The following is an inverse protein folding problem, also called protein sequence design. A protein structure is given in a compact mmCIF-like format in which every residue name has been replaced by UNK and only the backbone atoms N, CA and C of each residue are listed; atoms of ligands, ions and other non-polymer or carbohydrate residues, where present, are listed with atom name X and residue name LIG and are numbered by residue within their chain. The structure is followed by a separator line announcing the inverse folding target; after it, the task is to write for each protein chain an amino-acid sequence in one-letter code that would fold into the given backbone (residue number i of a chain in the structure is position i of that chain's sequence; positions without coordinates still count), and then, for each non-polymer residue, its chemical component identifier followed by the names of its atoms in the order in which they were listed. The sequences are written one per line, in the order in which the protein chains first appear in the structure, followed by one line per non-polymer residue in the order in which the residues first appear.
data_IF_787783222733
#
_entry.id   IF_787783222733
#
_cell.length_a   1.000
_cell.length_b   1.000
_cell.length_c   1.000
_cell.angle_alpha   90.00
_cell.angle_beta   90.00
_cell.angle_gamma   90.00
#
_symmetry.space_group_name_H-M   'P 1'
#
loop_
_entity.id
_entity.type
_entity.pdbx_description
1 polymer ?
#
# COMPACT_ATOMS: atom_id res chain seq x y z
N UNK A 1 34.82 13.08 -13.49
CA UNK A 1 34.33 12.18 -13.10
C UNK A 1 33.74 10.86 -13.98
N UNK A 2 33.67 10.23 -14.12
CA UNK A 2 33.32 9.09 -14.70
C UNK A 2 31.59 8.56 -14.26
N UNK A 3 30.98 9.08 -14.87
CA UNK A 3 29.38 8.58 -14.64
C UNK A 3 29.46 6.94 -14.94
N UNK A 4 29.22 6.12 -13.83
CA UNK A 4 29.56 4.90 -13.81
C UNK A 4 27.75 4.48 -13.93
N UNK A 5 27.68 3.34 -15.34
CA UNK A 5 26.20 3.72 -15.53
C UNK A 5 25.70 2.34 -14.25
N UNK A 6 25.21 2.94 -12.98
CA UNK A 6 24.34 1.75 -12.37
C UNK A 6 23.33 1.13 -13.32
N UNK A 7 23.68 0.05 -13.66
CA UNK A 7 23.47 -1.03 -14.67
C UNK A 7 24.00 -2.94 -14.04
N UNK A 8 23.33 -3.42 -13.74
CA UNK A 8 23.87 -4.92 -13.52
C UNK A 8 24.52 -4.70 -11.85
N UNK A 9 23.96 -4.74 -10.61
CA UNK A 9 24.48 -5.13 -9.69
C UNK A 9 23.45 -6.94 -10.37
N UNK A 10 24.83 -7.62 -10.64
CA UNK A 10 24.30 -9.11 -11.05
C UNK A 10 25.29 -9.39 -12.19
N UNK A 11 25.88 -9.34 -12.76
CA UNK A 11 27.00 -9.56 -13.71
C UNK A 11 26.85 -10.79 -13.93
N UNK A 12 26.45 -11.77 -14.20
CA UNK A 12 26.02 -13.25 -14.80
C UNK A 12 25.42 -14.27 -13.76
N UNK A 13 24.90 -13.66 -12.34
CA UNK A 13 24.11 -14.30 -11.95
C UNK A 13 22.63 -14.50 -12.17
N UNK A 14 22.32 -15.77 -11.57
CA UNK A 14 20.79 -16.06 -11.81
C UNK A 14 20.07 -14.67 -10.70
N UNK A 15 19.17 -14.52 -10.95
CA UNK A 15 18.24 -13.75 -9.32
C UNK A 15 16.66 -13.66 -9.97
N UNK A 16 16.42 -13.44 -9.10
CA UNK A 16 14.86 -13.48 -9.48
C UNK A 16 14.05 -11.71 -9.56
N UNK A 17 13.70 -12.21 -10.99
CA UNK A 17 13.40 -10.43 -11.15
C UNK A 17 11.94 -9.88 -10.50
N UNK A 18 11.45 -11.01 -10.51
CA UNK A 18 10.06 -10.39 -9.18
C UNK A 18 9.97 -9.33 -8.11
N UNK A 19 11.36 -9.87 -7.64
CA UNK A 19 11.85 -9.07 -6.49
C UNK A 19 11.95 -7.37 -6.63
N UNK A 20 12.45 -7.59 -7.75
CA UNK A 20 13.36 -6.48 -8.26
C UNK A 20 12.25 -5.51 -9.00
N UNK A 21 11.35 -5.88 -9.68
CA UNK A 21 10.17 -5.30 -10.32
C UNK A 21 9.16 -5.07 -9.24
N UNK A 22 8.96 -6.27 -8.05
CA UNK A 22 8.00 -5.51 -7.17
C UNK A 22 8.76 -4.04 -6.43
N UNK A 23 9.99 -4.11 -5.78
CA UNK A 23 10.79 -3.00 -5.33
C UNK A 23 10.40 -1.81 -5.82
N UNK A 24 10.65 -1.75 -7.13
CA UNK A 24 10.17 -0.98 -8.31
C UNK A 24 9.30 -0.60 -8.33
N UNK A 25 7.97 -0.99 -8.59
CA UNK A 25 6.41 -0.49 -8.88
C UNK A 25 6.61 -0.26 -7.03
N UNK A 26 6.46 -0.80 -6.19
CA UNK A 26 6.04 -0.66 -4.64
C UNK A 26 6.42 0.83 -4.42
N UNK A 27 8.06 0.97 -4.89
CA UNK A 27 8.38 2.38 -4.46
C UNK A 27 7.75 3.22 -5.16
N UNK A 28 7.32 3.19 -6.46
CA UNK A 28 6.67 4.25 -7.47
C UNK A 28 4.73 4.27 -6.73
N UNK A 29 4.63 2.91 -6.18
CA UNK A 29 3.23 3.29 -5.43
C UNK A 29 3.63 4.40 -4.10
N UNK A 30 4.70 3.67 -3.61
CA UNK A 30 4.73 4.34 -1.99
C UNK A 30 4.98 5.81 -2.29
N UNK A 31 5.52 6.43 -3.36
CA UNK A 31 5.74 8.12 -3.40
C UNK A 31 4.73 8.69 -4.09
N UNK A 32 3.21 7.59 -5.17
CA UNK A 32 2.55 8.64 -5.54
C UNK A 32 1.40 8.63 -4.24
N UNK A 33 1.45 7.36 -3.26
CA UNK A 33 0.21 7.27 -1.81
C UNK A 33 0.96 8.39 -0.56
N UNK A 34 1.94 8.48 -0.75
CA UNK A 34 2.53 8.57 1.20
C UNK A 34 3.43 9.91 0.80
N UNK A 35 4.11 10.11 -0.78
CA UNK A 35 4.64 11.08 -1.11
C UNK A 35 6.21 10.75 -0.50
N UNK A 36 6.88 9.60 -0.35
CA UNK A 36 8.22 8.84 -0.22
C UNK A 36 8.57 7.75 -0.58
N UNK A 37 9.77 8.34 -1.13
CA UNK A 37 10.63 7.55 -2.10
C UNK A 37 11.93 6.99 -0.93
N UNK A 38 11.05 5.45 -1.15
CA UNK A 38 12.08 4.59 -0.01
C UNK A 38 13.00 3.77 -0.47
N UNK A 39 14.49 3.41 0.25
CA UNK A 39 15.72 3.18 -0.47
C UNK A 39 15.26 1.54 -1.14
N UNK A 40 15.82 1.25 -1.75
CA UNK A 40 15.28 -0.28 -2.10
C UNK A 40 15.32 -1.64 -1.25
N UNK A 41 16.07 -0.82 -0.30
CA UNK A 41 16.84 -1.93 0.59
C UNK A 41 15.79 -1.32 2.24
N UNK A 42 15.43 -0.87 2.05
CA UNK A 42 14.46 -0.29 2.83
C UNK A 42 12.97 -1.30 3.93
N UNK A 43 13.30 -1.70 5.10
CA UNK A 43 12.69 -2.51 5.64
C UNK A 43 11.13 -2.29 5.57
N UNK A 44 11.13 -1.19 5.90
CA UNK A 44 9.70 -0.88 5.64
C UNK A 44 8.80 -1.00 4.57
N UNK A 45 9.57 -0.46 3.11
CA UNK A 45 8.98 -1.11 1.84
C UNK A 45 9.06 -2.36 1.75
N UNK A 46 10.00 -3.37 2.45
CA UNK A 46 9.63 -5.02 2.37
C UNK A 46 8.55 -5.25 3.04
N UNK A 47 8.89 -5.14 4.16
CA UNK A 47 7.39 -5.25 4.90
C UNK A 47 5.74 -5.13 4.40
N UNK A 48 6.13 -3.92 3.53
CA UNK A 48 4.80 -3.71 2.94
C UNK A 48 4.38 -4.45 1.88
N UNK A 49 5.91 -4.65 0.99
CA UNK A 49 5.67 -5.61 -0.17
C UNK A 49 5.68 -6.66 0.45
N UNK A 50 6.03 -7.27 1.03
CA UNK A 50 5.62 -8.71 1.86
C UNK A 50 4.19 -8.89 2.31
N UNK A 51 3.75 -8.17 3.31
CA UNK A 51 2.19 -8.04 3.96
C UNK A 51 1.42 -8.06 2.14
N UNK A 52 1.51 -7.27 1.53
CA UNK A 52 0.49 -6.75 -0.44
C UNK A 52 0.73 -8.75 -0.99
N UNK A 53 1.59 -8.85 -0.98
CA UNK A 53 1.62 -10.28 -1.29
C UNK A 53 1.16 -11.57 -0.33
N UNK A 54 1.64 -11.11 0.64
CA UNK A 54 0.39 -12.43 1.34
C UNK A 54 -1.10 -11.75 1.06
N UNK A 55 -1.35 -10.22 1.33
CA UNK A 55 -2.75 -10.11 1.13
C UNK A 55 -3.03 -10.97 -0.13
N UNK A 56 -2.80 -10.68 -1.16
CA UNK A 56 -2.74 -10.75 -2.47
C UNK A 56 -3.04 -12.24 -2.59
N UNK A 57 -1.91 -13.09 -2.05
CA UNK A 57 -2.56 -15.07 -1.36
C UNK A 57 -3.54 -15.04 -1.02
N UNK A 58 -3.83 -14.46 -0.17
CA UNK A 58 -4.82 -14.48 1.03
C UNK A 58 -6.23 -14.16 -0.21
N UNK A 59 -6.04 -13.28 -0.76
CA UNK A 59 -7.94 -12.75 -1.76
C UNK A 59 -7.82 -13.88 -2.81
N UNK A 60 -6.85 -14.08 -3.56
CA UNK A 60 -7.09 -15.14 -4.34
C UNK A 60 -6.74 -16.76 -3.53
N UNK A 61 -7.12 -17.04 -2.26
CA UNK A 61 -7.06 -18.20 -1.74
C UNK A 61 -8.70 -19.45 -1.65
N UNK A 62 -8.71 -20.34 -1.71
CA UNK A 62 -10.32 -20.88 -2.10
C UNK A 62 -11.14 -20.56 -0.69
N UNK A 63 -10.62 -20.51 0.46
CA UNK A 63 -11.39 -19.81 1.46
C UNK A 63 -11.72 -18.41 0.82
N UNK A 64 -11.10 -17.65 0.55
CA UNK A 64 -11.89 -16.39 0.08
C UNK A 64 -13.05 -16.35 -0.96
N UNK A 65 -12.45 -17.36 -2.04
CA UNK A 65 -13.27 -17.55 -3.10
C UNK A 65 -14.58 -18.15 -2.73
N UNK A 66 -14.76 -19.07 -1.81
CA UNK A 66 -15.57 -19.44 -1.04
C UNK A 66 -16.62 -18.92 0.17
N UNK A 67 -16.10 -17.86 0.75
CA UNK A 67 -16.42 -16.84 1.47
C UNK A 67 -17.26 -15.52 0.19
N UNK A 68 -16.89 -15.62 -0.78
CA UNK A 68 -16.98 -14.81 -1.77
C UNK A 68 -18.69 -15.51 -2.12
N UNK A 69 -18.68 -16.54 -2.94
CA UNK A 69 -19.86 -17.62 -3.05
C UNK A 69 -20.73 -17.42 -2.53
N UNK A 70 -20.56 -17.87 -1.01
CA UNK A 70 -20.95 -18.15 0.06
C UNK A 70 -20.52 -17.31 1.42
N UNK A 71 -21.46 -15.90 1.27
CA UNK A 71 -21.19 -14.68 2.46
C UNK A 71 -21.42 -15.17 3.51
N UNK A 72 -22.33 -16.14 3.87
CA UNK A 72 -22.84 -16.96 5.33
C UNK A 72 -21.64 -17.39 5.57
N UNK A 73 -20.59 -17.44 5.03
CA UNK A 73 -19.37 -18.08 5.64
C UNK A 73 -18.54 -17.08 6.58
N UNK A 74 -18.64 -15.86 6.39
CA UNK A 74 -18.28 -14.60 7.15
C UNK A 74 -18.95 -14.59 8.57
N UNK A 75 -20.12 -14.88 8.57
CA UNK A 75 -20.77 -14.89 10.10
C UNK A 75 -20.06 -15.89 11.13
N UNK A 76 -19.42 -16.92 10.39
CA UNK A 76 -18.50 -17.61 10.96
C UNK A 76 -17.87 -16.60 12.40
N UNK A 77 -17.20 -16.94 13.46
CA UNK A 77 -16.33 -16.04 14.21
C UNK A 77 -14.56 -16.28 13.70
N UNK A 78 -14.09 -17.94 13.40
CA UNK A 78 -13.39 -17.53 12.77
C UNK A 78 -12.61 -17.04 10.83
N UNK A 79 -13.55 -17.19 10.16
CA UNK A 79 -13.34 -16.83 8.69
C UNK A 79 -12.88 -15.66 8.80
N UNK A 80 -13.34 -14.51 9.36
CA UNK A 80 -13.16 -13.31 9.00
C UNK A 80 -12.12 -12.64 10.01
N UNK A 81 -11.37 -13.15 10.84
CA UNK A 81 -10.28 -13.17 11.23
C UNK A 81 -8.84 -13.81 10.22
N UNK A 82 -9.12 -14.78 9.20
CA UNK A 82 -8.31 -15.18 8.60
C UNK A 82 -8.39 -14.56 7.31
N UNK A 83 -9.36 -14.52 6.79
CA UNK A 83 -9.58 -13.76 5.84
C UNK A 83 -9.34 -11.96 6.03
N UNK A 84 -9.40 -11.93 6.63
CA UNK A 84 -9.38 -9.78 6.71
C UNK A 84 -7.94 -9.81 7.69
N UNK A 85 -6.59 -10.76 7.60
CA UNK A 85 -6.04 -10.76 9.06
C UNK A 85 -4.67 -9.14 7.99
N UNK A 86 -5.01 -9.82 6.62
CA UNK A 86 -3.58 -8.80 5.68
C UNK A 86 -4.42 -7.80 5.50
N UNK A 87 -5.74 -7.43 5.11
CA UNK A 87 -6.32 -6.40 4.85
C UNK A 87 -6.45 -5.27 6.21
N UNK A 88 -6.45 -6.13 7.29
CA UNK A 88 -6.21 -4.89 8.33
C UNK A 88 -4.87 -4.54 8.76
N UNK A 89 -4.16 -5.18 8.48
CA UNK A 89 -2.45 -4.33 8.57
C UNK A 89 -2.32 -3.54 7.67
N UNK A 90 -2.83 -3.93 5.94
CA UNK A 90 -2.39 -3.01 5.54
C UNK A 90 -3.26 -1.33 5.36
N UNK A 91 -4.82 -1.67 5.99
CA UNK A 91 -5.57 -0.56 6.42
C UNK A 91 -4.97 0.05 7.75
N UNK A 92 -4.70 -0.43 8.50
CA UNK A 92 -3.73 0.24 9.64
C UNK A 92 -2.19 1.00 9.27
N UNK A 93 -1.62 0.30 7.87
CA UNK A 93 -0.64 1.06 7.70
C UNK A 93 -0.88 2.60 6.52
N UNK A 94 -1.95 2.57 5.98
CA UNK A 94 -2.53 3.44 5.46
C UNK A 94 -3.07 4.26 6.27
N UNK A 95 -3.58 3.92 7.07
CA UNK A 95 -4.17 5.00 8.57
C UNK A 95 -2.90 5.38 9.19
N UNK A 96 -2.04 5.36 9.37
CA UNK A 96 -0.58 6.13 10.16
C UNK A 96 -0.39 7.16 8.89
N UNK A 97 0.03 6.72 8.28
CA UNK A 97 0.28 7.87 7.02
C UNK A 97 -0.75 8.71 7.05
N UNK A 98 -2.20 8.47 6.74
CA UNK A 98 -2.97 9.40 6.66
C UNK A 98 -3.25 10.38 8.31
N UNK A 99 -2.84 9.65 9.44
CA UNK A 99 -3.35 10.32 10.51
C UNK A 99 -1.90 11.57 10.36
N UNK A 100 -1.06 11.25 9.77
CA UNK A 100 0.62 12.27 9.68
C UNK A 100 0.17 13.20 9.04
N UNK A 101 0.08 12.91 7.68
CA UNK A 101 -0.40 13.60 6.39
C UNK A 101 -1.16 14.74 7.37
N UNK A 102 -2.54 14.07 7.84
CA UNK A 102 -3.29 15.35 8.33
C UNK A 102 -2.85 16.29 9.51
N UNK A 103 -1.41 15.94 9.94
CA UNK A 103 -0.97 16.98 11.13
C UNK A 103 -0.46 17.34 9.91
N UNK A 104 0.55 17.37 9.20
CA UNK A 104 0.95 18.41 8.80
C UNK A 104 0.95 19.04 7.27
N UNK A 105 -0.42 18.38 6.66
CA UNK A 105 -1.13 19.04 5.59
C UNK A 105 -1.45 20.57 5.65
N UNK A 106 -0.97 20.86 4.00
CA UNK A 106 -0.48 22.18 3.56
C UNK A 106 -1.73 22.20 2.50
N UNK A 107 -2.71 23.05 2.62
CA UNK A 107 -3.84 23.12 1.58
C UNK A 107 -3.48 23.53 0.31
N UNK A 108 -2.24 24.63 0.42
CA UNK A 108 -1.74 25.12 -0.90
C UNK A 108 -0.68 24.59 -1.60
N UNK A 109 -0.36 23.75 -1.29
CA UNK A 109 0.34 22.04 -1.58
C UNK A 109 0.59 21.25 -1.30
N UNK A 110 -0.31 20.19 -1.52
CA UNK A 110 -1.07 19.05 -1.60
C UNK A 110 0.63 18.30 -2.14
N UNK A 111 1.24 17.42 -0.70
CA UNK A 111 2.42 16.32 -1.42
C UNK A 111 2.23 15.00 -2.45
N UNK A 112 0.86 14.69 -1.96
CA UNK A 112 0.93 13.61 -2.41
C UNK A 112 -0.87 13.40 -2.74
N UNK A 113 -1.32 12.12 -3.37
CA UNK A 113 -2.63 11.29 -3.06
C UNK A 113 -3.64 11.60 -1.64
N UNK A 114 -3.15 11.34 -0.38
CA UNK A 114 -3.34 11.37 0.89
C UNK A 114 -3.84 12.72 1.32
N UNK A 115 -2.73 13.94 0.74
CA UNK A 115 -3.27 14.57 1.31
C UNK A 115 -3.89 15.58 0.26
N UNK A 116 -4.31 15.00 -1.39
CA UNK A 116 -5.40 15.37 -2.47
C UNK A 116 -6.76 14.91 -1.69
N UNK A 117 -6.64 13.66 -1.31
CA UNK A 117 -7.96 12.90 -0.62
C UNK A 117 -8.48 14.03 0.68
N UNK A 118 -7.37 13.95 1.29
CA UNK A 118 -7.95 14.93 2.46
C UNK A 118 -8.33 16.09 2.52
N UNK A 119 -7.67 16.85 1.24
CA UNK A 119 -8.59 18.33 0.70
C UNK A 119 -9.83 17.89 0.08
N UNK A 120 -10.08 17.02 -1.09
CA UNK A 120 -11.36 16.70 -1.31
C UNK A 120 -12.64 15.93 -0.10
N UNK A 121 -11.97 15.34 0.94
CA UNK A 121 -13.18 15.22 1.47
C UNK A 121 -13.52 16.73 2.35
N UNK A 122 -12.90 17.34 2.63
CA UNK A 122 -12.89 18.47 3.55
C UNK A 122 -13.98 19.48 2.88
N UNK A 123 -13.79 19.51 1.52
CA UNK A 123 -14.21 20.15 0.62
C UNK A 123 -15.86 20.01 0.38
N UNK A 124 -15.80 18.48 0.54
CA UNK A 124 -17.17 17.87 -0.30
C UNK A 124 -18.30 17.76 1.20
N UNK A 125 -17.59 17.34 2.79
CA UNK A 125 -17.97 17.53 3.79
C UNK A 125 -18.51 18.95 3.95
N UNK A 126 -17.70 19.92 3.90
CA UNK A 126 -18.57 21.45 3.67
C UNK A 126 -19.48 21.76 2.83
N UNK A 127 -19.50 21.21 1.39
CA UNK A 127 -20.62 21.40 0.75
C UNK A 127 -22.07 20.63 1.19
N UNK A 128 -21.79 19.14 2.03
CA UNK A 128 -22.81 18.78 2.53
C UNK A 128 -23.42 19.57 3.74
N UNK A 129 -23.11 20.26 4.19
CA UNK A 129 -23.62 20.85 5.53
C UNK A 129 -24.02 22.44 4.76
N UNK A 130 -23.74 23.14 3.69
CA UNK A 130 -24.44 23.98 3.27
C UNK A 130 -25.65 23.96 2.10
N UNK A 131 -26.09 22.75 2.04
CA UNK A 131 -26.94 22.13 1.28
C UNK A 131 -28.07 21.03 2.01
#
# INVERSE_FOLDING_TARGET
MPITPAGVRGAGKPFNPLLILGRAVGNIMSSLLFGEHFNYEDPKLHDLLSRTSRHHKNITSLLHMFCNIFPFLLKLPLIPKIVLKEASYLYNFVLEYMKEHKRTLKPEAPRDLIDSFLLRIKEVNTLTLIF
#
